data_IF_204991769327
#
_entry.id   IF_204991769327
#
_cell.length_a   1.000
_cell.length_b   1.000
_cell.length_c   1.000
_cell.angle_alpha   90.00
_cell.angle_beta   90.00
_cell.angle_gamma   90.00
#
_symmetry.space_group_name_H-M   'P 1'
#
loop_
_entity.id
_entity.type
_entity.pdbx_description
1 polymer ?
#
# COMPACT_ATOMS: atom_id res chain seq x y z
N UNK A 1 17.11 -5.42 33.68
CA UNK A 1 17.43 -5.22 32.38
C UNK A 1 16.03 -6.10 32.06
N UNK A 2 14.85 -5.58 32.24
CA UNK A 2 13.69 -5.55 31.45
C UNK A 2 13.66 -6.21 30.00
N UNK A 3 12.67 -7.02 29.77
CA UNK A 3 11.96 -7.34 28.65
C UNK A 3 11.34 -7.93 27.96
N UNK A 4 9.91 -7.88 28.48
CA UNK A 4 8.86 -8.88 28.05
C UNK A 4 8.72 -10.66 28.31
N UNK A 5 7.13 -11.12 28.30
CA UNK A 5 6.77 -11.61 27.23
C UNK A 5 5.54 -12.14 28.43
N UNK A 6 4.37 -11.81 27.29
CA UNK A 6 3.00 -12.39 27.64
C UNK A 6 1.93 -11.94 28.65
N UNK A 7 1.50 -10.59 28.08
CA UNK A 7 -0.02 -10.86 28.84
C UNK A 7 -0.84 -12.54 29.13
N UNK A 8 -0.89 -13.34 30.09
CA UNK A 8 -2.12 -14.23 29.68
C UNK A 8 -3.54 -13.55 30.29
N UNK A 9 -3.99 -13.03 29.51
CA UNK A 9 -5.86 -13.06 30.17
C UNK A 9 -6.21 -14.68 30.62
N UNK A 10 -6.27 -14.22 31.27
CA UNK A 10 -7.26 -15.65 31.82
C UNK A 10 -8.82 -16.21 31.15
N UNK A 11 -8.62 -16.91 30.22
CA UNK A 11 -9.70 -17.85 29.64
C UNK A 11 -10.72 -18.73 30.91
N UNK A 12 -11.59 -17.55 31.91
CA UNK A 12 -12.66 -18.07 32.53
C UNK A 12 -13.76 -18.95 31.29
N UNK A 13 -13.85 -19.99 32.11
CA UNK A 13 -14.40 -21.63 31.40
C UNK A 13 -15.81 -21.14 31.43
N UNK A 14 -16.82 -19.77 31.24
CA UNK A 14 -18.08 -19.64 31.70
C UNK A 14 -18.83 -19.46 30.42
N UNK A 15 -18.51 -19.18 29.59
CA UNK A 15 -19.75 -18.76 28.67
C UNK A 15 -19.10 -19.09 26.83
N UNK A 16 -18.25 -19.98 26.22
CA UNK A 16 -17.74 -20.06 25.09
C UNK A 16 -19.36 -20.76 24.30
N UNK A 17 -20.40 -20.94 24.58
CA UNK A 17 -21.10 -21.49 23.55
C UNK A 17 -21.53 -19.88 22.31
N UNK A 18 -22.05 -18.93 23.34
CA UNK A 18 -22.75 -17.90 22.87
C UNK A 18 -22.05 -16.84 22.17
N UNK A 19 -20.86 -16.55 21.88
CA UNK A 19 -19.70 -16.06 21.76
C UNK A 19 -18.89 -16.39 20.29
N UNK A 20 -19.36 -18.13 20.26
CA UNK A 20 -17.92 -18.43 18.93
C UNK A 20 -18.79 -18.26 17.41
N UNK A 21 -20.22 -17.51 17.34
CA UNK A 21 -20.78 -17.38 15.91
C UNK A 21 -19.86 -16.03 15.85
N UNK A 22 -20.04 -15.17 16.83
CA UNK A 22 -19.05 -13.49 16.40
C UNK A 22 -18.08 -13.64 16.43
N UNK A 23 -16.99 -14.94 17.13
CA UNK A 23 -15.42 -14.84 17.11
C UNK A 23 -15.39 -15.48 15.50
N UNK A 24 -16.21 -16.43 15.18
CA UNK A 24 -15.85 -17.32 13.87
C UNK A 24 -16.15 -15.84 12.38
N UNK A 25 -17.17 -15.09 12.52
CA UNK A 25 -17.73 -14.04 12.09
C UNK A 25 -16.69 -13.01 11.75
N UNK A 26 -15.46 -12.54 12.84
CA UNK A 26 -14.31 -12.06 12.98
C UNK A 26 -13.33 -12.38 12.26
N UNK A 27 -13.55 -14.42 12.54
CA UNK A 27 -12.21 -14.75 11.28
C UNK A 27 -13.02 -14.72 10.41
N UNK A 28 -13.89 -15.20 9.61
CA UNK A 28 -14.59 -15.26 8.31
C UNK A 28 -15.23 -14.03 7.90
N UNK A 29 -14.73 -12.75 8.64
CA UNK A 29 -14.89 -11.54 7.43
C UNK A 29 -13.44 -11.37 6.15
N UNK A 30 -13.95 -12.02 5.31
CA UNK A 30 -13.24 -11.48 4.20
C UNK A 30 -12.90 -10.43 4.21
N UNK A 31 -11.62 -9.80 4.98
CA UNK A 31 -10.77 -8.56 4.21
C UNK A 31 -10.92 -8.60 2.85
N UNK A 32 -11.85 -7.75 2.48
CA UNK A 32 -12.32 -7.52 0.85
C UNK A 32 -10.55 -6.88 0.72
N UNK A 33 -9.75 -7.33 -0.22
CA UNK A 33 -8.72 -7.13 -0.58
C UNK A 33 -8.48 -6.14 -1.43
N UNK A 34 -9.58 -5.33 -2.14
CA UNK A 34 -10.38 -4.61 -2.91
C UNK A 34 -9.36 -3.20 -2.52
N UNK A 35 -8.66 -2.83 -0.83
CA UNK A 35 -8.07 -1.75 -0.42
C UNK A 35 -7.33 -1.36 -1.61
N UNK A 36 -6.36 -2.30 -2.03
CA UNK A 36 -4.78 -1.99 -2.55
C UNK A 36 -5.06 -1.46 -4.47
N UNK A 37 -6.32 -2.41 -4.48
CA UNK A 37 -7.07 -1.94 -6.03
C UNK A 37 -7.93 -0.68 -6.23
N UNK A 38 -8.42 -0.70 -5.00
CA UNK A 38 -8.94 1.04 -4.84
C UNK A 38 -7.99 2.29 -5.07
N UNK A 39 -7.13 1.67 -4.13
CA UNK A 39 -5.85 2.93 -3.75
C UNK A 39 -4.67 3.18 -5.17
N UNK A 40 -4.68 2.32 -5.75
CA UNK A 40 -4.05 2.38 -7.08
C UNK A 40 -5.26 2.95 -8.16
N UNK A 41 -6.45 3.43 -8.01
CA UNK A 41 -6.98 4.28 -8.75
C UNK A 41 -7.45 5.36 -8.66
N UNK A 42 -7.40 5.66 -7.39
CA UNK A 42 -7.53 7.05 -6.82
C UNK A 42 -6.21 7.76 -6.65
N UNK A 43 -5.93 9.10 -6.92
CA UNK A 43 -5.18 10.34 -7.00
C UNK A 43 -4.75 10.61 -5.65
N UNK A 44 -3.62 10.50 -5.28
CA UNK A 44 -3.09 11.05 -3.62
C UNK A 44 -3.72 12.10 -3.49
N UNK A 45 -3.89 12.18 -1.88
CA UNK A 45 -4.45 13.28 -1.26
C UNK A 45 -3.68 14.09 -1.35
N UNK A 46 -2.22 14.47 -1.40
CA UNK A 46 -1.46 15.74 -1.39
C UNK A 46 -0.76 16.01 -2.49
N UNK A 47 -1.66 15.67 -3.91
CA UNK A 47 -1.66 15.81 -5.49
C UNK A 47 -1.99 18.03 -5.22
N UNK A 48 -2.63 18.02 -4.68
CA UNK A 48 -3.09 19.43 -4.20
C UNK A 48 -2.18 21.08 -3.42
N UNK A 49 -1.17 19.55 -2.94
CA UNK A 49 0.42 20.49 -1.88
C UNK A 49 1.47 20.11 -2.40
N UNK A 50 1.67 19.35 -3.25
CA UNK A 50 2.96 18.80 -3.86
C UNK A 50 2.68 18.80 -5.27
N UNK A 51 3.82 18.97 -5.87
CA UNK A 51 3.82 19.23 -7.46
C UNK A 51 4.39 17.43 -7.77
N UNK A 52 5.36 17.17 -6.68
CA UNK A 52 5.58 15.70 -6.89
C UNK A 52 4.43 14.72 -6.52
N UNK A 53 3.35 15.10 -5.97
CA UNK A 53 2.32 13.92 -6.18
C UNK A 53 1.21 14.03 -6.94
N UNK A 54 1.49 15.21 -7.60
CA UNK A 54 0.54 15.27 -9.29
C UNK A 54 0.39 14.03 -9.71
N UNK A 55 -0.58 13.28 -10.19
CA UNK A 55 -0.77 12.27 -11.11
C UNK A 55 -0.40 11.02 -9.95
N UNK A 56 0.01 11.10 -9.12
CA UNK A 56 1.01 9.96 -8.53
C UNK A 56 -1.01 9.59 -7.70
N UNK A 57 -1.03 7.86 -7.76
CA UNK A 57 -1.80 7.37 -6.94
C UNK A 57 -1.76 7.38 -5.46
N UNK A 58 -3.02 6.74 -4.56
CA UNK A 58 -2.55 7.07 -2.91
C UNK A 58 -1.44 5.57 -3.22
N UNK A 59 -1.25 4.62 -4.10
CA UNK A 59 -0.48 3.78 -3.39
C UNK A 59 1.00 4.21 -3.60
N UNK A 60 1.03 4.53 -4.86
CA UNK A 60 2.47 5.46 -5.18
C UNK A 60 3.07 6.45 -4.63
N UNK A 61 1.61 7.00 -3.87
CA UNK A 61 2.31 7.93 -3.21
C UNK A 61 3.00 7.86 -1.62
N UNK A 62 2.11 6.41 -1.28
CA UNK A 62 2.58 5.66 -0.07
C UNK A 62 4.17 5.28 0.03
N UNK A 63 4.27 4.45 -0.97
CA UNK A 63 5.67 4.47 -1.73
C UNK A 63 6.85 4.62 -1.79
N UNK A 64 6.62 6.23 -2.36
CA UNK A 64 7.23 6.74 -2.75
C UNK A 64 8.46 7.43 -1.90
N UNK A 65 8.74 7.21 -0.84
CA UNK A 65 9.88 7.15 -0.10
C UNK A 65 11.20 6.14 -0.22
N UNK A 66 10.17 5.26 -0.44
CA UNK A 66 11.35 3.56 -0.76
C UNK A 66 11.70 3.18 -1.67
N UNK A 67 10.74 4.22 -2.82
CA UNK A 67 11.18 4.34 -4.26
C UNK A 67 12.17 5.29 -4.18
N UNK A 68 12.30 6.23 -3.79
CA UNK A 68 13.39 7.19 -3.72
C UNK A 68 14.48 6.52 -3.34
N UNK A 69 14.60 6.15 -2.02
CA UNK A 69 15.46 5.31 -1.60
C UNK A 69 16.33 4.45 -2.58
N UNK A 70 15.40 3.72 -3.23
CA UNK A 70 16.29 3.02 -4.51
C UNK A 70 16.27 3.45 -5.75
N UNK A 71 16.54 4.49 -6.15
CA UNK A 71 16.49 5.53 -6.86
C UNK A 71 15.59 5.46 -8.21
N UNK A 72 14.42 5.33 -8.07
CA UNK A 72 13.30 5.05 -9.04
C UNK A 72 12.89 7.08 -9.02
N UNK A 73 12.86 7.25 -10.16
CA UNK A 73 12.05 8.71 -10.46
C UNK A 73 11.31 9.45 -9.25
N UNK A 74 11.45 10.64 -9.06
CA UNK A 74 10.93 11.33 -7.84
C UNK A 74 9.66 11.86 -8.03
N UNK A 75 9.31 12.26 -9.36
CA UNK A 75 7.86 12.71 -9.47
C UNK A 75 7.20 12.30 -10.89
N UNK A 76 5.92 11.84 -10.81
CA UNK A 76 5.24 11.67 -11.70
C UNK A 76 5.49 12.09 -13.54
N UNK A 77 6.18 13.28 -13.52
CA UNK A 77 6.13 14.44 -14.84
C UNK A 77 7.76 13.55 -15.54
N UNK A 78 8.50 13.30 -14.08
CA UNK A 78 10.46 12.67 -14.23
C UNK A 78 10.11 11.12 -15.32
N UNK A 79 9.16 10.11 -13.75
CA UNK A 79 8.78 8.84 -14.62
C UNK A 79 7.92 9.29 -15.83
N UNK A 80 7.32 9.55 -16.31
CA UNK A 80 6.66 10.09 -18.19
C UNK A 80 7.77 10.28 -19.00
N UNK A 81 8.40 11.59 -18.65
CA UNK A 81 9.83 11.58 -19.51
C UNK A 81 10.27 10.52 -19.28
N UNK A 82 11.11 9.78 -18.52
CA UNK A 82 11.91 9.16 -18.87
C UNK A 82 11.27 7.91 -19.53
N UNK A 83 10.10 7.56 -19.48
CA UNK A 83 9.61 6.05 -20.34
C UNK A 83 9.86 6.92 -21.33
N UNK A 84 8.70 7.73 -22.06
CA UNK A 84 9.07 8.05 -23.37
C UNK A 84 10.34 8.52 -24.32
N UNK A 85 11.72 8.89 -23.06
CA UNK A 85 12.77 8.76 -23.69
C UNK A 85 13.27 7.39 -23.89
N UNK A 86 12.68 6.57 -22.79
CA UNK A 86 13.23 4.98 -23.39
C UNK A 86 12.46 4.30 -24.21
N UNK A 87 11.28 4.45 -24.97
CA UNK A 87 10.29 4.20 -25.80
C UNK A 87 10.94 4.93 -27.26
N UNK A 88 11.40 6.04 -27.74
CA UNK A 88 12.03 6.52 -28.57
C UNK A 88 13.54 5.89 -28.71
N UNK A 89 14.34 5.58 -27.77
CA UNK A 89 15.23 4.59 -27.79
C UNK A 89 15.52 3.38 -28.29
N UNK A 90 14.26 2.79 -28.14
CA UNK A 90 13.65 1.11 -28.50
C UNK A 90 13.36 1.20 -29.97
N UNK A 91 13.01 2.28 -29.99
CA UNK A 91 12.04 2.62 -31.57
C UNK A 91 13.03 2.84 -32.85
N UNK A 92 14.13 2.80 -32.70
CA UNK A 92 15.09 3.23 -33.43
C UNK A 92 16.31 1.73 -33.99
N UNK A 93 15.59 0.91 -32.56
CA UNK A 93 17.16 -0.66 -32.81
C UNK A 93 15.89 -2.20 -33.13
N UNK A 94 16.13 -1.53 -34.09
CA UNK A 94 15.47 -2.85 -35.21
C UNK A 94 16.19 -3.99 -34.90
N UNK A 95 15.91 -5.11 -34.12
CA UNK A 95 16.30 -6.43 -33.93
C UNK A 95 16.21 -7.67 -34.99
#
# INVERSE_FOLDING_TARGET
MDKKVLMGIVLGVAGAALVAPKVAALLTQDRDDDTWSKMDKMESVDSDKDEAEEGLTQLDSNYRAEWQANGYPQTHAERERLMNESDDAYKGKDI
#
